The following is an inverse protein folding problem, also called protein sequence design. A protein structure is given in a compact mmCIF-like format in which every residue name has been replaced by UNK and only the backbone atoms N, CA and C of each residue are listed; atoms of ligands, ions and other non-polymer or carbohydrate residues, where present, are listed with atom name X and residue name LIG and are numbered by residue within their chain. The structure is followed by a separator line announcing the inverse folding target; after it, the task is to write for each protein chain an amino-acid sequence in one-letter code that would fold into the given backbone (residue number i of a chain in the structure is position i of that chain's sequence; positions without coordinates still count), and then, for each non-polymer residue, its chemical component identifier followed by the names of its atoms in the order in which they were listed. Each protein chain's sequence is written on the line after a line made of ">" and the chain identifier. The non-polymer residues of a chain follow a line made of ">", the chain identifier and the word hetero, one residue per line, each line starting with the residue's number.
data_IF_235165111758
#
_entry.id   IF_235165111758
#
_cell.length_a   1.000
_cell.length_b   1.000
_cell.length_c   1.000
_cell.angle_alpha   90.00
_cell.angle_beta   90.00
_cell.angle_gamma   90.00
#
_symmetry.space_group_name_H-M   'P 1'
#
loop_
_entity.id
_entity.type
_entity.pdbx_description
1 polymer ?
#
# COMPACT_ATOMS: atom_id res chain seq x y z
N UNK A 1 34.82 0.60 -15.02
CA UNK A 1 33.89 0.51 -15.75
C UNK A 1 32.51 -0.38 -15.34
N UNK A 2 31.61 -0.63 -14.55
CA UNK A 2 30.71 -1.50 -14.35
C UNK A 2 29.21 -1.54 -15.23
N UNK A 3 29.29 -2.59 -16.06
CA UNK A 3 28.67 -2.76 -16.99
C UNK A 3 27.41 -3.76 -16.45
N UNK A 4 26.05 -2.57 -15.77
CA UNK A 4 25.37 -2.87 -15.28
C UNK A 4 24.35 -3.98 -16.39
N UNK A 5 23.82 -4.74 -16.72
CA UNK A 5 23.22 -4.91 -17.90
C UNK A 5 21.96 -5.44 -17.55
N UNK A 6 21.33 -4.95 -18.97
CA UNK A 6 19.91 -4.24 -18.63
C UNK A 6 18.98 -5.64 -17.59
N UNK A 7 18.91 -6.64 -17.35
CA UNK A 7 18.60 -7.93 -16.58
C UNK A 7 18.52 -7.28 -14.91
N UNK A 8 20.22 -6.75 -14.79
CA UNK A 8 20.31 -6.59 -13.38
C UNK A 8 19.51 -5.01 -13.08
N UNK A 9 19.47 -4.06 -14.38
CA UNK A 9 19.02 -3.07 -13.64
C UNK A 9 17.05 -2.96 -14.11
N UNK A 10 16.84 -4.32 -14.52
CA UNK A 10 15.47 -4.54 -14.45
C UNK A 10 15.09 -5.08 -12.96
N UNK A 11 15.79 -5.69 -12.75
CA UNK A 11 15.90 -6.89 -11.32
C UNK A 11 15.88 -5.59 -9.97
N UNK A 12 16.59 -4.76 -10.25
CA UNK A 12 16.67 -3.38 -8.98
C UNK A 12 15.39 -2.80 -9.13
N UNK A 13 15.27 -2.18 -10.32
CA UNK A 13 14.11 -1.50 -10.28
C UNK A 13 12.81 -2.61 -9.99
N UNK A 14 12.27 -3.39 -10.14
CA UNK A 14 11.69 -4.51 -9.35
C UNK A 14 11.65 -4.79 -8.01
N UNK A 15 12.51 -5.30 -7.45
CA UNK A 15 13.10 -4.89 -6.03
C UNK A 15 12.24 -3.35 -5.24
N UNK A 16 12.87 -2.67 -5.92
CA UNK A 16 12.52 -1.28 -5.63
C UNK A 16 10.69 -0.93 -5.41
N UNK A 17 10.01 -1.55 -6.59
CA UNK A 17 8.90 -1.21 -6.69
C UNK A 17 8.40 -1.93 -5.49
N UNK A 18 8.53 -3.66 -5.61
CA UNK A 18 7.96 -4.35 -4.16
C UNK A 18 8.34 -3.86 -2.96
N UNK A 19 9.29 -3.39 -3.18
CA UNK A 19 9.84 -2.54 -1.72
C UNK A 19 9.06 -1.78 -1.65
N UNK A 20 8.53 -0.58 -2.27
CA UNK A 20 7.56 0.33 -1.96
C UNK A 20 6.21 0.33 -1.96
N UNK A 21 5.40 -0.68 -2.38
CA UNK A 21 3.82 -1.40 -2.36
C UNK A 21 3.94 -1.79 -1.14
N UNK A 22 5.09 -3.32 -0.87
CA UNK A 22 5.12 -4.19 1.09
C UNK A 22 5.01 -2.49 1.87
N UNK A 23 5.75 -1.24 1.40
CA UNK A 23 6.59 -0.45 2.55
C UNK A 23 4.69 0.10 2.75
N UNK A 24 4.08 0.67 1.75
CA UNK A 24 2.80 1.31 2.13
C UNK A 24 1.88 0.21 2.57
N UNK A 25 1.62 -1.14 2.24
CA UNK A 25 0.78 -1.80 2.63
C UNK A 25 0.78 -1.94 4.20
N UNK A 26 2.08 -2.43 4.95
CA UNK A 26 2.13 -2.41 6.06
C UNK A 26 1.77 -0.93 6.78
N UNK A 27 1.87 0.37 6.23
CA UNK A 27 1.98 1.37 7.25
C UNK A 27 0.92 1.61 7.41
N UNK A 28 0.14 1.15 5.95
CA UNK A 28 -1.54 1.89 5.85
C UNK A 28 -2.23 0.58 6.95
N UNK A 29 -2.26 -1.06 6.96
CA UNK A 29 -2.58 -1.80 7.70
C UNK A 29 -2.20 -0.98 9.26
N UNK A 30 -0.86 -0.24 9.12
CA UNK A 30 -1.37 -0.13 11.20
C UNK A 30 -1.76 1.07 11.30
N UNK A 31 -2.18 1.70 10.51
CA UNK A 31 -3.03 3.32 10.69
C UNK A 31 -4.05 2.78 10.74
N UNK A 32 -4.93 1.77 9.75
CA UNK A 32 -6.16 0.84 9.84
C UNK A 32 -6.66 0.64 11.04
N UNK A 33 -5.45 -0.21 12.01
CA UNK A 33 -5.85 -0.58 13.09
C UNK A 33 -5.85 0.38 14.21
N UNK A 34 -4.49 1.13 14.08
CA UNK A 34 -4.58 2.35 14.94
C UNK A 34 -5.48 3.14 15.07
N UNK A 35 -6.75 3.18 14.01
CA UNK A 35 -7.97 4.38 14.17
C UNK A 35 -9.51 3.61 14.52
N UNK A 36 -9.00 2.65 13.53
CA UNK A 36 -10.19 1.76 13.37
C UNK A 36 -10.81 0.44 14.19
N UNK A 37 -9.13 0.07 15.14
CA UNK A 37 -9.42 -1.43 15.81
C UNK A 37 -9.72 -2.54 14.94
N UNK A 38 -10.96 -3.26 15.47
CA UNK A 38 -10.74 -4.50 15.62
C UNK A 38 -11.38 -4.85 13.62
N UNK A 39 -12.08 -3.69 13.42
CA UNK A 39 -12.63 -3.25 11.97
C UNK A 39 -11.77 -3.43 10.74
N UNK A 40 -11.08 -3.25 10.78
CA UNK A 40 -9.52 -3.02 10.01
C UNK A 40 -9.03 -4.39 9.62
N UNK A 41 -9.44 -5.91 10.48
CA UNK A 41 -8.61 -6.72 9.96
C UNK A 41 -9.22 -7.73 8.82
N UNK A 42 -10.56 -6.72 8.90
CA UNK A 42 -11.30 -7.57 7.40
C UNK A 42 -11.00 -6.93 6.24
N UNK A 43 -10.22 -6.36 6.65
CA UNK A 43 -9.72 -5.19 4.86
C UNK A 43 -8.10 -5.81 4.28
N UNK A 44 -7.61 -6.68 5.73
CA UNK A 44 -6.26 -6.88 5.21
C UNK A 44 -6.10 -7.81 3.66
N UNK A 45 -6.58 -8.53 3.51
CA UNK A 45 -6.94 -9.33 2.30
C UNK A 45 -6.51 -7.98 1.13
N UNK A 46 -7.61 -7.15 1.13
CA UNK A 46 -7.97 -6.55 0.36
C UNK A 46 -6.66 -4.97 -0.27
N UNK A 47 -6.16 -5.16 1.22
CA UNK A 47 -4.57 -4.06 1.47
C UNK A 47 -4.02 -5.12 0.65
N UNK A 48 -3.58 -6.41 0.91
CA UNK A 48 -2.57 -6.97 0.18
C UNK A 48 -2.89 -7.21 -1.35
N UNK A 49 -3.82 -6.84 -1.99
CA UNK A 49 -3.95 -6.91 -3.52
C UNK A 49 -4.40 -6.17 -4.25
N UNK A 50 -4.12 -4.66 -3.28
CA UNK A 50 -4.77 -3.50 -3.99
C UNK A 50 -2.95 -2.94 -5.01
N UNK A 51 -3.31 -1.83 -5.62
CA UNK A 51 -2.34 -1.79 -6.30
C UNK A 51 -1.65 -0.15 -6.15
N UNK A 52 -0.41 -0.13 -5.97
CA UNK A 52 -0.20 1.20 -4.88
C UNK A 52 -0.77 2.79 -5.18
N UNK A 53 -1.12 2.94 -6.50
CA UNK A 53 -2.18 4.09 -6.65
C UNK A 53 -3.38 4.01 -5.33
N UNK A 54 -4.00 2.69 -5.39
CA UNK A 54 -4.51 2.37 -4.30
C UNK A 54 -4.30 2.60 -2.79
N UNK A 55 -3.24 1.95 -2.68
CA UNK A 55 -2.67 2.27 -1.45
C UNK A 55 -2.45 3.81 -1.09
N UNK A 56 -2.01 4.29 -1.85
CA UNK A 56 -1.45 5.69 -1.81
C UNK A 56 -2.94 6.74 -1.52
N UNK A 57 -3.77 6.59 -2.08
CA UNK A 57 -5.12 7.59 -2.24
C UNK A 57 -5.64 6.90 -0.88
N UNK A 58 -5.65 6.02 -0.10
CA UNK A 58 -6.51 5.40 0.95
C UNK A 58 -5.19 5.81 2.07
N UNK A 59 -4.18 6.15 1.75
CA UNK A 59 -2.98 6.23 2.97
C UNK A 59 -3.25 7.80 2.93
N UNK A 60 -3.59 8.64 2.30
CA UNK A 60 -4.23 10.25 2.25
C UNK A 60 -5.60 9.84 3.39
N UNK A 61 -6.38 9.25 2.63
CA UNK A 61 -8.02 9.01 3.36
C UNK A 61 -8.42 8.60 4.89
N UNK A 62 -7.17 8.06 5.29
CA UNK A 62 -7.28 7.21 6.57
C UNK A 62 -6.84 8.30 7.12
N UNK A 63 -6.47 9.77 6.97
CA UNK A 63 -6.19 10.79 8.11
C UNK A 63 -7.90 11.42 8.17
N UNK A 64 -8.61 11.47 6.87
CA UNK A 64 -9.91 12.42 7.35
C UNK A 64 -10.92 11.56 7.06
N UNK A 65 -11.10 10.33 6.92
CA UNK A 65 -12.40 9.12 6.79
C UNK A 65 -12.95 8.60 8.45
N UNK A 66 -14.21 8.90 8.58
CA UNK A 66 -14.37 9.15 9.46
C UNK A 66 -15.19 7.24 10.09
N UNK A 67 -14.75 6.55 9.06
CA UNK A 67 -15.46 5.17 9.16
C UNK A 67 -14.26 4.57 8.12
N UNK A 68 -13.91 3.14 8.35
CA UNK A 68 -13.28 2.37 7.75
C UNK A 68 -13.67 2.11 6.11
N UNK A 69 -15.18 1.89 5.84
CA UNK A 69 -15.54 1.87 4.15
C UNK A 69 -15.32 3.10 3.72
N UNK A 70 -15.38 4.52 4.21
CA UNK A 70 -14.70 5.56 3.77
C UNK A 70 -13.66 6.11 3.29
N UNK A 71 -12.53 5.20 3.81
CA UNK A 71 -11.13 5.10 3.55
C UNK A 71 -10.60 3.91 2.10
N UNK A 72 -12.08 3.15 2.21
CA UNK A 72 -12.04 2.19 0.88
C UNK A 72 -13.00 2.30 -0.40
N UNK A 73 -13.72 3.87 0.08
CA UNK A 73 -14.83 4.16 -0.93
C UNK A 73 -14.33 5.26 -2.24
N UNK A 74 -14.00 4.40 -3.35
CA UNK A 74 -14.34 4.31 -4.89
C UNK A 74 -12.58 3.72 -5.18
N UNK A 75 -12.38 3.48 -6.28
CA UNK A 75 -11.22 3.02 -6.67
C UNK A 75 -10.55 4.17 -7.07
N UNK A 76 -9.15 4.07 -7.16
CA UNK A 76 -7.95 5.16 -8.00
C UNK A 76 -8.58 4.71 -9.59
#
# INVERSE_FOLDING_TARGET
>A
MAYISIIERQGIEQGIDQGRISTLQSTLQKLLQLKFGESAAEYEQRLLQAEEVDLTLWTERVLFAETIEAVFAGKA
#
